data_IF_526143309243
#
_entry.id   IF_526143309243
#
_cell.length_a   1.000
_cell.length_b   1.000
_cell.length_c   1.000
_cell.angle_alpha   90.00
_cell.angle_beta   90.00
_cell.angle_gamma   90.00
#
_symmetry.space_group_name_H-M   'P 1'
#
loop_
_entity.id
_entity.type
_entity.pdbx_description
1 polymer ?
#
# COMPACT_ATOMS: atom_id res chain seq x y z
N UNK A 1 -18.69 19.50 6.77
CA UNK A 1 -17.34 18.03 6.93
C UNK A 1 -16.53 18.45 5.56
N UNK A 2 -15.53 18.82 5.90
CA UNK A 2 -14.64 19.05 4.54
C UNK A 2 -14.08 17.80 4.25
N UNK A 3 -15.04 17.00 2.76
CA UNK A 3 -14.40 16.33 2.28
C UNK A 3 -13.30 16.52 1.83
N UNK A 4 -12.36 16.39 2.10
CA UNK A 4 -10.95 16.19 1.54
C UNK A 4 -11.36 15.48 0.70
N UNK A 5 -11.06 15.00 -0.37
CA UNK A 5 -10.91 14.25 -1.55
C UNK A 5 -9.42 14.12 -1.69
N UNK A 6 -9.23 13.23 -1.06
CA UNK A 6 -7.91 13.10 -0.91
C UNK A 6 -7.34 12.23 -2.45
N UNK A 7 -6.46 13.26 -3.30
CA UNK A 7 -6.51 12.13 -4.42
C UNK A 7 -6.20 10.47 -4.17
N UNK A 8 -7.16 9.69 -4.91
CA UNK A 8 -6.86 8.33 -4.36
C UNK A 8 -5.22 8.16 -5.25
N UNK A 9 -4.80 7.72 -4.78
CA UNK A 9 -3.05 7.28 -5.68
C UNK A 9 -2.96 5.91 -4.80
N UNK A 10 -2.19 5.27 -5.61
CA UNK A 10 -1.69 3.88 -4.92
C UNK A 10 -1.21 3.87 -3.96
N UNK A 11 -0.29 5.28 -3.63
CA UNK A 11 -0.06 5.40 -2.41
C UNK A 11 -0.99 4.94 -0.93
N UNK A 12 -2.27 5.64 -1.57
CA UNK A 12 -3.21 5.74 -0.53
C UNK A 12 -4.08 4.07 -0.56
N UNK A 13 -4.32 3.99 -1.87
CA UNK A 13 -4.67 2.32 -1.92
C UNK A 13 -3.62 1.57 -1.09
N UNK A 14 -2.25 1.50 -1.20
CA UNK A 14 -1.25 0.71 0.44
C UNK A 14 -1.91 1.03 1.41
N UNK A 15 -1.69 2.18 2.07
CA UNK A 15 -2.79 2.68 3.16
C UNK A 15 -3.63 2.26 3.80
N UNK A 16 -4.71 2.03 2.72
CA UNK A 16 -5.82 1.64 3.24
C UNK A 16 -6.28 0.22 3.08
N UNK A 17 -5.00 -0.38 2.06
CA UNK A 17 -4.67 -1.91 2.86
C UNK A 17 -4.67 -2.41 3.51
N UNK A 18 -3.32 -2.18 4.08
CA UNK A 18 -2.82 -1.85 5.18
C UNK A 18 -3.71 -1.78 6.50
N UNK A 19 -4.63 -0.88 6.69
CA UNK A 19 -5.44 -0.69 7.61
C UNK A 19 -6.71 -1.16 7.70
N UNK A 20 -6.87 -2.36 6.45
CA UNK A 20 -8.08 -3.58 6.45
C UNK A 20 -7.26 -4.54 6.92
N UNK A 21 -6.36 -4.56 6.67
CA UNK A 21 -5.52 -5.67 7.12
C UNK A 21 -4.74 -6.06 8.45
N UNK A 22 -4.58 -5.08 9.25
CA UNK A 22 -4.03 -4.75 10.70
C UNK A 22 -3.55 -3.39 10.64
N UNK A 23 -3.55 -2.74 11.77
CA UNK A 23 -3.02 -1.27 12.37
C UNK A 23 -1.93 -1.73 12.04
N UNK A 24 -1.13 -2.94 13.07
CA UNK A 24 0.09 -3.35 12.40
C UNK A 24 0.80 -3.48 11.79
N UNK A 25 2.08 -2.75 11.12
CA UNK A 25 2.80 -3.20 10.04
C UNK A 25 4.32 -3.96 10.59
N UNK A 26 4.94 -4.63 12.05
CA UNK A 26 5.81 -5.60 12.55
C UNK A 26 4.86 -6.62 12.74
N UNK A 27 5.66 -7.15 12.35
CA UNK A 27 5.13 -8.83 12.16
C UNK A 27 3.77 -8.95 12.48
N UNK A 28 3.59 -8.74 11.13
CA UNK A 28 2.07 -9.36 10.07
C UNK A 28 2.12 -10.01 9.10
N UNK A 29 1.85 -11.17 9.21
CA UNK A 29 1.93 -12.00 8.31
C UNK A 29 0.72 -12.25 7.14
N UNK A 30 -0.24 -11.88 8.20
CA UNK A 30 -1.43 -11.69 7.60
C UNK A 30 -1.71 -10.60 6.43
N UNK A 31 -0.76 -9.87 6.81
CA UNK A 31 -0.34 -8.53 5.52
C UNK A 31 0.47 -8.86 4.32
N UNK A 32 1.62 -9.44 5.26
CA UNK A 32 2.68 -9.88 4.07
C UNK A 32 1.81 -10.94 2.92
N UNK A 33 0.84 -12.24 3.53
CA UNK A 33 -0.11 -12.49 2.67
C UNK A 33 -0.95 -11.92 1.59
N UNK A 34 -1.79 -10.96 2.06
CA UNK A 34 -2.55 -10.32 1.29
C UNK A 34 -1.97 -9.00 0.61
N UNK A 35 -0.89 -8.83 0.30
CA UNK A 35 0.27 -8.44 -0.25
C UNK A 35 0.61 -8.85 -1.23
N UNK A 36 0.96 -10.13 -1.41
CA UNK A 36 1.28 -11.13 -2.35
C UNK A 36 0.44 -11.90 -2.86
N UNK A 37 -0.82 -11.72 -2.86
CA UNK A 37 -2.07 -11.80 -3.52
C UNK A 37 -2.50 -10.40 -4.16
N UNK A 38 -2.38 -10.60 -5.74
CA UNK A 38 -2.45 -9.70 -6.72
C UNK A 38 -3.45 -9.51 -6.97
N UNK A 39 -4.36 -10.46 -7.47
CA UNK A 39 -5.88 -10.39 -7.88
C UNK A 39 -6.80 -9.38 -6.87
N UNK A 40 -6.75 -10.09 -5.34
CA UNK A 40 -7.27 -9.52 -3.89
C UNK A 40 -6.65 -8.01 -4.40
N UNK A 41 -5.75 -7.69 -4.44
CA UNK A 41 -5.31 -6.60 -4.54
C UNK A 41 -5.37 -5.35 -5.59
N UNK A 42 -6.03 -5.79 -6.87
CA UNK A 42 -6.69 -5.19 -7.79
C UNK A 42 -8.03 -5.53 -7.33
N UNK A 43 -8.38 -6.79 -6.94
CA UNK A 43 -10.37 -6.57 -6.49
C UNK A 43 -10.47 -5.66 -5.34
N UNK A 44 -9.75 -5.11 -4.36
CA UNK A 44 -9.35 -4.32 -3.44
C UNK A 44 -9.85 -2.67 -4.00
N UNK A 45 -9.06 -2.67 -4.68
CA UNK A 45 -8.56 -1.30 -5.54
C UNK A 45 -9.73 -1.02 -6.45
N UNK A 46 -10.27 -1.60 -7.14
CA UNK A 46 -11.54 -1.32 -8.07
C UNK A 46 -12.99 -1.51 -6.72
N UNK A 47 -13.31 -2.55 -5.58
CA UNK A 47 -14.30 -2.39 -5.27
C UNK A 47 -14.34 -1.35 -3.53
N UNK A 48 -12.80 -1.39 -3.64
CA UNK A 48 -13.52 -0.34 -2.20
C UNK A 48 -12.92 1.02 -2.77
N UNK A 49 -12.14 1.11 -2.99
CA UNK A 49 -11.07 2.38 -3.49
C UNK A 49 -11.81 3.11 -4.57
N UNK A 50 -12.56 2.17 -5.51
CA UNK A 50 -12.91 2.92 -6.69
C UNK A 50 -11.41 3.31 -7.43
N UNK A 51 -10.47 2.60 -7.56
CA UNK A 51 -9.40 2.93 -8.34
C UNK A 51 -9.24 2.03 -9.28
N UNK A 52 -9.14 2.33 -10.63
CA UNK A 52 -9.00 0.89 -11.43
C UNK A 52 -7.32 0.75 -12.10
N UNK A 53 -6.47 -0.01 -11.10
CA UNK A 53 -5.03 -0.45 -11.25
C UNK A 53 -5.20 -1.52 -11.94
N UNK A 54 -3.96 -1.67 -13.06
CA UNK A 54 -3.26 -2.43 -14.08
C UNK A 54 -2.53 -3.70 -13.17
N UNK A 55 -2.33 -5.17 -13.13
CA UNK A 55 -1.34 -5.87 -13.09
C UNK A 55 0.01 -5.46 -12.36
N UNK A 56 0.30 -3.87 -13.18
CA UNK A 56 2.00 -3.93 -12.86
C UNK A 56 1.76 -2.65 -11.93
N UNK A 57 0.40 -2.05 -12.11
CA UNK A 57 0.41 -1.00 -10.57
C UNK A 57 -0.03 -1.60 -9.38
N UNK A 58 -0.34 -3.32 -9.35
CA UNK A 58 -0.57 -3.94 -8.32
C UNK A 58 0.35 -4.33 -7.73
N UNK A 59 1.14 -4.88 -8.97
CA UNK A 59 2.44 -5.38 -9.00
C UNK A 59 3.46 -4.68 -7.83
N UNK A 60 3.31 -2.88 -8.33
CA UNK A 60 4.17 -1.69 -7.31
C UNK A 60 3.87 -1.97 -6.33
N UNK A 61 2.21 -2.05 -6.13
CA UNK A 61 1.20 -1.35 -4.48
C UNK A 61 2.27 -2.68 -4.24
N UNK A 62 1.98 -4.07 -4.52
CA UNK A 62 2.68 -5.17 -3.79
C UNK A 62 3.87 -5.51 -3.29
N UNK A 63 5.02 -5.12 -4.31
CA UNK A 63 6.53 -4.33 -3.79
C UNK A 63 6.81 -3.79 -3.24
N UNK A 64 6.23 -2.39 -2.98
CA UNK A 64 6.21 -1.53 -2.00
C UNK A 64 5.56 -1.69 -0.81
N UNK A 65 4.65 -2.33 -0.48
CA UNK A 65 4.49 -3.03 0.69
C UNK A 65 4.85 -3.49 1.04
N UNK A 66 5.57 -4.67 0.68
CA UNK A 66 6.33 -5.82 0.85
C UNK A 66 7.90 -4.95 1.64
N UNK A 67 8.36 -4.33 0.94
CA UNK A 67 9.79 -3.24 1.09
C UNK A 67 9.14 -2.68 2.71
N UNK A 68 7.99 -2.13 2.47
CA UNK A 68 7.40 -1.23 4.06
C UNK A 68 7.87 -2.36 4.99
N UNK A 69 6.98 -3.14 4.82
CA UNK A 69 7.06 -4.65 6.32
C UNK A 69 8.44 -5.00 6.74
N UNK A 70 9.33 -5.30 5.37
CA UNK A 70 10.57 -5.47 5.99
C UNK A 70 11.49 -3.95 6.67
N UNK A 71 10.98 -3.63 6.22
CA UNK A 71 11.59 -2.23 7.16
C UNK A 71 10.83 -1.83 8.24
N UNK A 72 9.57 -2.42 8.88
CA UNK A 72 8.84 -2.07 9.91
C UNK A 72 9.79 -3.24 10.76
N UNK A 73 9.98 -4.12 10.21
CA UNK A 73 10.35 -5.52 10.92
C UNK A 73 11.55 -5.31 11.47
N UNK A 74 12.38 -4.24 10.41
CA UNK A 74 14.23 -3.82 10.81
C UNK A 74 13.83 -2.84 11.79
N UNK A 75 12.98 -2.08 11.69
CA UNK A 75 12.77 -0.85 13.02
C UNK A 75 11.37 -0.64 13.56
N UNK A 76 11.33 -1.70 14.51
CA UNK A 76 10.02 -1.74 14.94
C UNK A 76 9.70 -0.52 15.97
N UNK A 77 10.63 0.33 16.46
CA UNK A 77 10.36 1.77 17.17
C UNK A 77 9.96 2.59 15.90
N UNK A 78 10.35 2.41 14.78
CA UNK A 78 9.98 3.48 14.16
C UNK A 78 9.57 2.86 12.42
N UNK A 79 8.27 1.90 12.86
CA UNK A 79 8.17 1.36 11.30
C UNK A 79 7.15 2.01 10.13
N UNK A 80 6.66 3.90 10.40
CA UNK A 80 6.20 4.11 9.56
C UNK A 80 7.26 5.46 8.52
N UNK A 81 8.51 4.95 9.25
CA UNK A 81 10.17 5.93 8.53
C UNK A 81 9.62 5.39 6.99
N UNK A 82 9.42 4.06 6.82
CA UNK A 82 9.22 4.00 4.43
C UNK A 82 7.99 4.89 4.48
N UNK A 83 7.07 5.29 5.22
CA UNK A 83 6.20 5.82 4.44
C UNK A 83 6.19 7.05 3.00
N UNK A 84 7.18 7.86 3.45
CA UNK A 84 7.19 8.66 2.44
C UNK A 84 8.20 8.28 1.26
N UNK A 85 9.46 7.42 1.47
CA UNK A 85 9.89 6.45 0.10
C UNK A 85 9.08 5.56 -0.47
N UNK A 86 7.69 5.08 0.13
CA UNK A 86 6.47 4.07 -0.33
C UNK A 86 5.69 5.50 -1.20
N UNK A 87 5.80 6.62 -0.83
CA UNK A 87 4.84 7.08 -1.62
C UNK A 87 5.93 7.88 -2.98
N UNK A 88 6.89 7.96 -2.35
CA UNK A 88 7.55 8.43 -3.41
C UNK A 88 7.75 7.12 -4.77
N UNK A 89 7.91 6.28 -4.12
CA UNK A 89 7.94 4.68 -5.59
C UNK A 89 6.47 4.73 -6.24
N UNK A 90 5.25 4.40 -5.41
CA UNK A 90 4.01 4.79 -6.16
C UNK A 90 3.90 6.04 -6.37
N UNK A 91 4.35 7.23 -6.60
CA UNK A 91 3.67 8.65 -7.42
C UNK A 91 4.57 8.84 -8.12
N UNK A 92 6.09 8.38 -8.46
CA UNK A 92 7.39 8.76 -9.39
C UNK A 92 7.36 8.12 -10.34
N UNK A 93 5.84 7.08 -11.01
CA UNK A 93 6.38 6.42 -11.94
C UNK A 93 4.62 7.21 -12.85
N UNK A 94 4.04 8.00 -11.88
CA UNK A 94 2.95 8.79 -13.34
C UNK A 94 3.51 10.04 -13.88
N UNK A 95 4.72 9.90 -14.05
CA UNK A 95 5.87 11.05 -14.89
C UNK A 95 6.23 11.09 -16.48
N UNK A 96 5.96 9.74 -16.72
CA UNK A 96 6.21 9.56 -18.24
C UNK A 96 5.26 9.37 -19.24
#
# INVERSE_FOLDING_TARGET
MSFHLAQRTLYTLLCDYIAQHGSELVNNPALKAALQDIEALIDFSLYQEDIAVDADAALRVSKVGLAWLDYAAAHPNHPQGYASQAKQQLESTAQN
#
